data_IF_135514416234
#
_entry.id   IF_135514416234
#
_cell.length_a   1.000
_cell.length_b   1.000
_cell.length_c   1.000
_cell.angle_alpha   90.00
_cell.angle_beta   90.00
_cell.angle_gamma   90.00
#
_symmetry.space_group_name_H-M   'P 1'
#
loop_
_entity.id
_entity.type
_entity.pdbx_description
1 polymer ?
#
# COMPACT_ATOMS: atom_id res chain seq x y z
N UNK A 1 7.55 -22.03 -16.00
CA UNK A 1 5.77 -21.90 -16.11
C UNK A 1 5.90 -21.31 -14.31
N UNK A 2 6.73 -20.97 -13.94
CA UNK A 2 6.69 -20.24 -12.65
C UNK A 2 7.25 -19.09 -12.76
N UNK A 3 8.58 -17.91 -13.42
CA UNK A 3 8.86 -16.95 -13.34
C UNK A 3 7.97 -16.02 -14.19
N UNK A 4 7.17 -16.26 -15.33
CA UNK A 4 6.71 -15.42 -15.99
C UNK A 4 5.39 -15.19 -14.89
N UNK A 5 4.53 -16.20 -14.45
CA UNK A 5 3.62 -15.66 -13.26
C UNK A 5 4.10 -14.72 -12.26
N UNK A 6 5.56 -14.90 -11.44
CA UNK A 6 6.24 -14.40 -10.47
C UNK A 6 6.75 -12.30 -10.80
N UNK A 7 7.48 -12.65 -12.13
CA UNK A 7 7.38 -11.37 -13.30
C UNK A 7 6.22 -10.34 -12.77
N UNK A 8 4.90 -11.08 -13.38
CA UNK A 8 3.76 -10.58 -13.31
C UNK A 8 3.58 -9.73 -11.85
N UNK A 9 3.25 -10.73 -11.26
CA UNK A 9 2.94 -10.47 -9.58
C UNK A 9 3.82 -9.75 -9.41
N UNK A 10 5.07 -9.17 -9.43
CA UNK A 10 6.18 -8.12 -9.05
C UNK A 10 5.63 -6.95 -9.52
N UNK A 11 5.78 -7.02 -11.27
CA UNK A 11 5.08 -5.87 -11.83
C UNK A 11 3.66 -5.33 -11.55
N UNK A 12 2.66 -5.94 -10.78
CA UNK A 12 1.61 -5.29 -10.45
C UNK A 12 1.81 -4.98 -9.01
N UNK A 13 2.50 -5.47 -8.26
CA UNK A 13 2.65 -4.79 -6.81
C UNK A 13 3.75 -3.77 -7.07
N UNK A 14 4.34 -3.43 -7.94
CA UNK A 14 5.09 -2.32 -8.59
C UNK A 14 4.13 -1.11 -8.96
N UNK A 15 2.92 -1.42 -9.96
CA UNK A 15 2.28 -0.63 -10.65
C UNK A 15 1.38 -0.13 -9.23
N UNK A 16 0.79 -0.81 -8.32
CA UNK A 16 -0.12 -0.62 -7.39
C UNK A 16 0.42 0.30 -6.23
N UNK A 17 1.83 -0.22 -6.14
CA UNK A 17 2.92 1.39 -4.83
C UNK A 17 2.66 2.53 -5.79
N UNK A 18 2.61 2.70 -7.04
CA UNK A 18 3.01 3.52 -7.86
C UNK A 18 1.89 4.48 -7.98
N UNK A 19 0.45 3.89 -8.17
CA UNK A 19 -0.80 4.24 -8.17
C UNK A 19 -1.13 4.69 -6.44
N UNK A 20 -0.67 4.22 -5.20
CA UNK A 20 -1.09 4.80 -3.99
C UNK A 20 -0.41 5.98 -3.84
N UNK A 21 1.01 5.93 -4.32
CA UNK A 21 1.89 6.87 -4.06
C UNK A 21 1.02 8.18 -4.77
N UNK A 22 1.09 7.96 -5.97
CA UNK A 22 0.60 9.42 -7.04
C UNK A 22 -0.51 9.92 -6.53
N UNK A 23 -1.68 8.87 -5.90
CA UNK A 23 -3.19 9.38 -5.35
C UNK A 23 -2.81 9.93 -3.97
N UNK A 24 -1.49 9.31 -3.46
CA UNK A 24 -1.28 10.18 -1.59
C UNK A 24 -0.91 11.51 -1.88
N UNK A 25 0.16 11.48 -3.31
CA UNK A 25 0.58 12.98 -3.52
C UNK A 25 -0.70 14.19 -4.05
N UNK A 26 -1.83 13.50 -4.47
CA UNK A 26 -2.79 14.13 -4.69
C UNK A 26 -4.09 14.68 -3.54
N UNK A 27 -4.01 13.63 -2.71
CA UNK A 27 -4.95 13.80 -2.01
C UNK A 27 -3.82 13.00 -0.58
N UNK A 28 -3.56 13.62 0.42
CA UNK A 28 -3.06 12.97 1.52
C UNK A 28 -4.09 12.69 3.12
N UNK A 29 -5.06 12.92 2.35
CA UNK A 29 -5.74 12.20 3.21
C UNK A 29 -6.20 10.50 3.16
N UNK A 30 -6.24 9.94 2.07
CA UNK A 30 -6.32 9.15 1.30
C UNK A 30 -5.47 7.84 1.98
N UNK A 31 -4.07 8.35 2.40
CA UNK A 31 -2.87 7.31 3.14
C UNK A 31 -3.97 7.06 4.22
N UNK A 32 -4.50 8.05 5.35
CA UNK A 32 -5.27 7.78 5.88
C UNK A 32 -6.41 6.92 6.49
N UNK A 33 -7.57 7.18 5.24
CA UNK A 33 -8.69 6.34 4.79
C UNK A 33 -7.96 5.00 4.35
N UNK A 34 -6.84 4.72 3.43
CA UNK A 34 -6.28 3.32 3.76
C UNK A 34 -6.16 2.46 4.78
N UNK A 35 -5.41 3.29 5.47
CA UNK A 35 -4.54 3.00 6.84
C UNK A 35 -6.24 2.38 7.95
N UNK A 36 -7.08 3.18 7.65
CA UNK A 36 -8.84 3.11 8.40
C UNK A 36 -9.02 1.41 8.10
N UNK A 37 -9.09 1.20 6.74
CA UNK A 37 -9.54 0.30 5.94
C UNK A 37 -8.57 -1.26 6.48
N UNK A 38 -7.21 -0.97 6.64
CA UNK A 38 -6.49 -2.22 6.68
C UNK A 38 -6.84 -2.54 8.03
N UNK A 39 -6.38 -1.60 9.64
CA UNK A 39 -7.13 -2.23 10.82
C UNK A 39 -8.12 -1.90 11.12
N UNK A 40 -9.65 -2.09 10.02
CA UNK A 40 -10.79 -2.24 9.92
C UNK A 40 -10.91 -3.88 9.28
N UNK A 41 -10.04 -4.32 8.64
CA UNK A 41 -9.59 -5.86 7.80
C UNK A 41 -8.90 -6.43 8.88
N UNK A 42 -8.14 -5.97 9.84
CA UNK A 42 -7.05 -6.50 10.99
C UNK A 42 -7.97 -7.04 12.30
N UNK A 43 -8.77 -6.51 12.52
CA UNK A 43 -10.07 -6.40 13.82
C UNK A 43 -11.10 -7.58 13.48
N UNK A 44 -11.69 -7.48 12.04
CA UNK A 44 -12.82 -8.38 11.44
C UNK A 44 -11.99 -9.57 10.86
N UNK A 45 -12.19 -10.67 11.64
CA UNK A 45 -11.39 -12.01 11.29
C UNK A 45 -12.80 -12.06 9.87
N UNK A 46 -12.37 -12.24 8.70
CA UNK A 46 -13.09 -12.96 7.48
C UNK A 46 -13.65 -11.70 6.84
N UNK A 47 -13.79 -10.23 7.02
CA UNK A 47 -14.52 -9.83 5.80
C UNK A 47 -13.95 -8.70 5.05
N UNK A 48 -12.22 -8.58 5.12
CA UNK A 48 -12.02 -7.99 4.21
C UNK A 48 -10.29 -8.90 4.26
N UNK A 49 -9.91 -9.83 3.27
CA UNK A 49 -8.84 -9.83 2.19
C UNK A 49 -8.56 -11.22 3.61
N UNK A 50 -8.18 -12.38 3.25
CA UNK A 50 -7.74 -13.44 4.30
C UNK A 50 -6.34 -12.82 3.63
N UNK A 51 -5.69 -12.32 4.29
CA UNK A 51 -4.39 -12.27 4.58
C UNK A 51 -4.07 -12.89 5.80
N UNK A 52 -2.93 -13.38 5.76
CA UNK A 52 -1.88 -13.79 6.51
C UNK A 52 -1.06 -12.82 7.18
N UNK A 53 -0.81 -13.31 8.83
CA UNK A 53 -0.21 -12.00 9.37
C UNK A 53 1.08 -11.45 8.56
N UNK A 54 1.60 -12.30 8.11
CA UNK A 54 3.11 -12.02 7.80
C UNK A 54 2.99 -11.09 6.42
N UNK A 55 1.82 -11.30 5.48
CA UNK A 55 1.24 -10.22 4.63
C UNK A 55 0.84 -9.09 4.78
N UNK A 56 -0.26 -8.80 5.94
CA UNK A 56 -0.62 -7.80 6.71
C UNK A 56 0.70 -7.14 7.20
N UNK A 57 1.73 -7.23 7.82
CA UNK A 57 3.16 -6.71 8.29
C UNK A 57 3.36 -6.04 7.17
N UNK A 58 4.16 -6.88 5.98
CA UNK A 58 4.05 -6.32 5.05
C UNK A 58 3.55 -5.23 4.24
N UNK A 59 2.41 -5.33 3.95
CA UNK A 59 1.60 -4.10 3.53
C UNK A 59 1.44 -2.49 4.15
N UNK A 60 1.51 -2.51 5.82
CA UNK A 60 1.25 -1.89 6.34
C UNK A 60 3.13 -0.81 6.13
N UNK A 61 4.12 -2.32 6.23
CA UNK A 61 5.77 -1.11 5.82
C UNK A 61 5.70 -0.45 4.59
N UNK A 62 4.82 -0.91 3.72
CA UNK A 62 5.27 -0.27 2.79
C UNK A 62 4.51 1.02 2.38
N UNK A 63 3.09 0.49 2.99
CA UNK A 63 2.26 2.21 3.36
C UNK A 63 3.03 3.11 4.19
N UNK A 64 3.44 2.80 5.21
CA UNK A 64 4.62 3.88 5.92
C UNK A 64 5.59 3.90 5.06
N UNK A 65 6.36 3.53 4.22
CA UNK A 65 7.15 3.84 3.05
C UNK A 65 6.54 5.09 2.20
N UNK A 66 5.24 4.80 1.24
CA UNK A 66 4.54 5.44 0.75
C UNK A 66 4.46 7.01 1.46
N UNK A 67 4.05 6.92 2.16
CA UNK A 67 3.57 7.73 3.24
C UNK A 67 5.00 8.79 3.44
N UNK A 68 5.84 8.03 4.11
CA UNK A 68 7.53 8.73 3.76
C UNK A 68 7.75 9.83 2.32
N UNK A 69 7.73 9.00 1.13
CA UNK A 69 7.85 9.51 -0.06
C UNK A 69 7.37 10.66 -0.44
N UNK A 70 5.96 10.43 -0.57
CA UNK A 70 4.85 11.46 -0.58
C UNK A 70 5.14 12.80 0.23
N UNK A 71 5.10 12.57 1.71
CA UNK A 71 5.78 14.24 2.76
C UNK A 71 7.01 14.55 1.99
N UNK A 72 8.32 13.38 1.28
CA UNK A 72 8.97 14.56 0.97
C UNK A 72 9.00 14.51 -0.76
N UNK A 73 8.11 14.06 -1.56
CA UNK A 73 7.41 14.86 -2.39
C UNK A 73 7.19 16.52 -2.34
N UNK A 74 6.18 16.53 -1.06
CA UNK A 74 5.48 17.30 -1.15
C UNK A 74 6.38 18.56 -0.82
N UNK A 75 6.80 18.78 0.00
CA UNK A 75 8.16 19.19 0.95
C UNK A 75 9.03 19.59 -0.78
N UNK A 76 9.77 18.81 -1.68
CA UNK A 76 10.50 19.36 -2.76
C UNK A 76 9.26 20.24 -3.86
N UNK A 77 8.38 20.34 -3.96
CA UNK A 77 7.00 21.47 -4.51
C UNK A 77 7.30 22.52 -4.09
N UNK A 78 7.76 23.27 -3.03
CA UNK A 78 7.67 24.64 -2.51
C UNK A 78 9.19 25.24 -3.02
#
# INVERSE_FOLDING_TARGET
MNDDIRARIAANDRLLKAVIILLAIKDPHLLDELDAIFKIADGQEGLIGDADKKTRAHLNSELALIRSLAHVSLDTTH
#
